data_IF_966142917398
#
_entry.id   IF_966142917398
#
_cell.length_a   1.000
_cell.length_b   1.000
_cell.length_c   1.000
_cell.angle_alpha   90.00
_cell.angle_beta   90.00
_cell.angle_gamma   90.00
#
_symmetry.space_group_name_H-M   'P 1'
#
loop_
_entity.id
_entity.type
_entity.pdbx_description
1 polymer ?
#
# COMPACT_ATOMS: atom_id res chain seq x y z
N UNK A 1 -13.58 -16.59 -15.38
CA UNK A 1 -13.19 -15.68 -15.34
C UNK A 1 -11.74 -15.86 -15.00
N UNK A 2 -10.44 -15.06 -15.61
CA UNK A 2 -8.91 -15.86 -15.55
C UNK A 2 -8.81 -15.98 -14.38
N UNK A 3 -7.97 -17.15 -14.20
CA UNK A 3 -7.57 -17.36 -12.72
C UNK A 3 -6.66 -16.22 -11.77
N UNK A 4 -6.10 -15.80 -12.60
CA UNK A 4 -5.13 -14.70 -12.28
C UNK A 4 -6.16 -13.67 -12.00
N UNK A 5 -6.95 -12.94 -12.70
CA UNK A 5 -7.78 -11.66 -12.07
C UNK A 5 -9.16 -12.41 -10.94
N UNK A 6 -8.93 -13.34 -10.26
CA UNK A 6 -9.58 -14.22 -9.39
C UNK A 6 -8.47 -13.97 -8.08
N UNK A 7 -6.98 -13.87 -8.23
CA UNK A 7 -6.32 -14.12 -7.52
C UNK A 7 -6.19 -12.71 -7.03
N UNK A 8 -5.94 -11.61 -8.31
CA UNK A 8 -5.76 -9.98 -7.78
C UNK A 8 -7.30 -9.94 -7.07
N UNK A 9 -8.63 -10.40 -7.67
CA UNK A 9 -9.91 -9.70 -6.90
C UNK A 9 -9.77 -10.30 -5.11
N UNK A 10 -9.07 -11.32 -5.03
CA UNK A 10 -8.59 -11.67 -3.69
C UNK A 10 -7.97 -11.02 -2.83
N UNK A 11 -6.79 -10.71 -3.54
CA UNK A 11 -5.61 -9.85 -2.73
C UNK A 11 -6.01 -8.36 -2.40
N UNK A 12 -6.62 -7.80 -3.34
CA UNK A 12 -7.02 -6.08 -3.59
C UNK A 12 -7.76 -6.13 -2.28
N UNK A 13 -9.00 -6.54 -1.28
CA UNK A 13 -9.39 -5.97 -0.43
C UNK A 13 -8.23 -5.80 0.52
N UNK A 14 -7.49 -6.84 1.46
CA UNK A 14 -6.51 -7.21 1.75
C UNK A 14 -5.48 -6.04 1.82
N UNK A 15 -4.91 -5.45 0.84
CA UNK A 15 -4.28 -4.41 0.43
C UNK A 15 -5.23 -2.87 0.38
N UNK A 16 -6.29 -2.47 0.62
CA UNK A 16 -6.82 -1.50 0.56
C UNK A 16 -7.31 -1.13 2.29
N UNK A 17 -7.08 -2.70 2.99
CA UNK A 17 -7.87 -2.75 4.28
C UNK A 17 -6.24 -2.06 5.01
N UNK A 18 -5.23 -2.98 4.45
CA UNK A 18 -3.31 -2.03 4.22
C UNK A 18 -3.04 -0.80 4.57
N UNK A 19 -4.02 -0.19 3.26
CA UNK A 19 -4.36 0.74 2.94
C UNK A 19 -4.40 2.35 3.87
N UNK A 20 -5.65 2.02 4.58
CA UNK A 20 -6.54 2.65 5.67
C UNK A 20 -6.12 2.93 6.25
N UNK A 21 -5.74 1.57 7.05
CA UNK A 21 -5.35 1.08 8.57
C UNK A 21 -3.74 2.26 8.56
N UNK A 22 -3.08 2.34 7.74
CA UNK A 22 -1.65 3.19 7.43
C UNK A 22 -1.75 4.02 7.38
N UNK A 23 -2.81 4.86 6.27
CA UNK A 23 -3.15 6.22 6.61
C UNK A 23 -3.98 6.87 7.46
N UNK A 24 -4.64 5.77 8.40
CA UNK A 24 -5.24 6.51 9.96
C UNK A 24 -4.11 6.63 10.71
N UNK A 25 -3.07 5.38 10.76
CA UNK A 25 -1.80 5.53 11.77
C UNK A 25 -1.30 7.20 11.62
N UNK A 26 -1.13 7.39 10.35
CA UNK A 26 -0.11 8.51 9.86
C UNK A 26 -0.82 9.84 10.05
N UNK A 27 -2.02 9.87 10.12
CA UNK A 27 -3.15 10.80 10.59
C UNK A 27 -2.94 10.77 12.15
N UNK A 28 -3.23 10.28 13.03
CA UNK A 28 -3.06 9.99 14.31
C UNK A 28 -1.31 11.01 14.40
N UNK A 29 -0.36 9.67 14.14
CA UNK A 29 0.95 10.58 14.13
C UNK A 29 1.16 11.95 14.09
N UNK A 30 0.08 12.22 12.58
CA UNK A 30 -0.02 13.61 12.39
C UNK A 30 -0.55 14.71 13.23
N UNK A 31 -0.65 14.60 13.95
CA UNK A 31 -1.56 15.24 15.05
C UNK A 31 -0.59 15.67 16.42
N UNK A 32 0.02 14.38 16.70
CA UNK A 32 1.16 14.27 18.09
C UNK A 32 2.40 15.25 17.81
N UNK A 33 2.96 14.94 17.04
CA UNK A 33 4.01 16.18 16.55
C UNK A 33 4.09 16.00 14.79
N UNK A 34 4.84 17.34 14.25
CA UNK A 34 4.64 17.88 13.10
C UNK A 34 6.14 17.35 12.47
N UNK A 35 7.81 16.84 13.13
CA UNK A 35 8.39 16.68 12.93
C UNK A 35 8.41 15.25 12.38
N UNK A 36 8.08 14.53 13.33
CA UNK A 36 7.57 13.09 13.53
C UNK A 36 6.57 12.71 12.15
N UNK A 37 5.44 13.57 11.98
CA UNK A 37 5.00 13.43 11.02
C UNK A 37 5.72 13.48 9.58
N UNK A 38 6.46 14.20 9.36
CA UNK A 38 7.43 14.47 7.97
C UNK A 38 8.33 12.77 8.07
N UNK A 39 8.91 12.73 8.79
CA UNK A 39 9.33 11.36 9.08
C UNK A 39 8.75 10.03 8.76
N UNK A 40 8.03 9.97 9.32
CA UNK A 40 6.65 9.27 9.09
C UNK A 40 6.17 8.97 7.74
N UNK A 41 5.98 10.36 7.06
CA UNK A 41 5.28 10.19 6.23
C UNK A 41 6.04 9.77 4.70
N UNK A 42 7.79 10.19 4.99
CA UNK A 42 8.38 9.77 3.78
C UNK A 42 8.31 7.81 3.87
N UNK A 43 8.84 7.53 5.21
CA UNK A 43 8.88 6.00 5.41
C UNK A 43 7.40 5.66 4.59
N UNK A 44 6.18 6.36 4.64
CA UNK A 44 5.26 5.25 4.60
C UNK A 44 4.89 5.43 2.49
N UNK A 45 5.53 6.63 2.41
CA UNK A 45 5.77 6.80 0.21
C UNK A 45 6.68 5.82 0.23
N UNK A 46 7.54 5.43 0.76
CA UNK A 46 8.50 4.46 0.27
C UNK A 46 7.78 3.24 0.52
N UNK A 47 7.34 2.75 1.44
CA UNK A 47 6.72 1.36 1.79
C UNK A 47 5.62 1.39 0.84
N UNK A 48 4.63 2.24 0.07
CA UNK A 48 3.66 2.40 -0.43
C UNK A 48 4.36 2.28 -2.11
N UNK A 49 5.17 2.79 -2.42
CA UNK A 49 5.95 3.09 -3.62
C UNK A 49 6.67 1.49 -3.72
N UNK A 50 7.29 0.93 -2.56
CA UNK A 50 7.85 -0.76 -2.79
C UNK A 50 6.37 -1.56 -3.04
N UNK A 51 5.27 -1.01 -2.34
CA UNK A 51 3.91 -1.92 -2.53
C UNK A 51 4.01 -1.78 -3.94
N UNK A 52 3.37 -1.45 -4.19
CA UNK A 52 3.35 -0.76 -5.97
C UNK A 52 3.91 -1.15 -7.31
N UNK A 53 5.47 -1.38 -6.63
CA UNK A 53 6.72 -1.67 -7.52
C UNK A 53 6.48 -2.93 -7.62
N UNK A 54 6.21 -3.84 -6.43
CA UNK A 54 6.11 -5.43 -5.91
C UNK A 54 4.95 -5.74 -7.09
N UNK A 55 3.71 -5.32 -6.36
CA UNK A 55 2.82 -5.33 -7.61
C UNK A 55 2.72 -5.39 -8.98
N UNK A 56 3.05 -4.06 -9.46
CA UNK A 56 3.77 -3.68 -11.14
C UNK A 56 4.45 -4.91 -11.66
N UNK A 57 5.40 -5.52 -10.92
CA UNK A 57 6.59 -6.35 -11.25
C UNK A 57 5.85 -8.09 -10.95
N UNK A 58 4.94 -8.18 -9.94
CA UNK A 58 3.81 -9.56 -9.75
C UNK A 58 2.46 -9.37 -11.16
N UNK A 59 1.92 -8.78 -11.52
CA UNK A 59 1.23 -7.71 -12.82
C UNK A 59 2.13 -8.56 -14.26
N UNK A 60 3.33 -8.09 -14.05
CA UNK A 60 4.38 -8.00 -15.11
C UNK A 60 4.58 -9.41 -15.82
N UNK A 61 5.02 -10.11 -14.13
CA UNK A 61 4.86 -11.46 -14.14
C UNK A 61 3.79 -12.29 -14.95
N UNK A 62 2.64 -12.05 -14.47
CA UNK A 62 1.24 -12.84 -14.58
C UNK A 62 1.42 -11.95 -16.02
N UNK A 63 1.36 -11.83 -17.10
CA UNK A 63 1.43 -11.40 -17.73
C UNK A 63 0.19 -10.70 -18.89
N UNK A 64 0.53 -9.18 -18.11
CA UNK A 64 -0.59 -7.82 -18.54
C UNK A 64 0.41 -7.19 -19.04
#
# INVERSE_FOLDING_TARGET
MNKKLKILMKITPFLSALFILTGFVMAILGVLDHNLTLFTGALFIMVQTALIITYWMRFKKIGF
#
